data_IF_786517170186
#
_entry.id   IF_786517170186
#
_cell.length_a   1.000
_cell.length_b   1.000
_cell.length_c   1.000
_cell.angle_alpha   90.00
_cell.angle_beta   90.00
_cell.angle_gamma   90.00
#
_symmetry.space_group_name_H-M   'P 1'
#
loop_
_entity.id
_entity.type
_entity.pdbx_description
1 polymer ?
#
# COMPACT_ATOMS: atom_id res chain seq x y z
N UNK A 1 -37.41 -28.96 26.71
CA UNK A 1 -36.84 -27.80 26.94
C UNK A 1 -36.00 -27.35 26.39
N UNK A 2 -35.16 -28.08 25.71
CA UNK A 2 -33.86 -28.43 25.29
C UNK A 2 -33.18 -28.48 23.76
N UNK A 3 -34.31 -28.09 22.49
CA UNK A 3 -34.15 -28.42 21.46
C UNK A 3 -33.08 -26.51 20.97
N UNK A 4 -33.83 -25.41 21.51
CA UNK A 4 -33.69 -24.17 21.24
C UNK A 4 -32.04 -23.89 21.62
N UNK A 5 -31.87 -24.36 22.83
CA UNK A 5 -30.73 -24.77 23.62
C UNK A 5 -29.58 -24.92 22.52
N UNK A 6 -29.71 -26.41 21.68
CA UNK A 6 -29.22 -27.07 21.73
C UNK A 6 -28.49 -26.20 19.55
N UNK A 7 -30.05 -26.14 19.37
CA UNK A 7 -29.66 -25.02 18.17
C UNK A 7 -29.40 -23.81 18.19
N UNK A 8 -28.87 -23.09 19.28
CA UNK A 8 -28.37 -22.39 19.55
C UNK A 8 -26.57 -22.39 19.87
N UNK A 9 -26.81 -23.45 20.51
CA UNK A 9 -24.86 -23.74 20.60
C UNK A 9 -24.48 -24.13 19.45
N UNK A 10 -25.26 -25.29 18.78
CA UNK A 10 -24.62 -25.30 17.46
C UNK A 10 -24.55 -24.46 16.68
N UNK A 11 -25.62 -23.00 16.12
CA UNK A 11 -24.99 -21.74 15.88
C UNK A 11 -23.79 -21.10 16.30
N UNK A 12 -24.08 -21.17 17.32
CA UNK A 12 -22.48 -20.73 18.12
C UNK A 12 -21.09 -21.53 17.39
N UNK A 13 -21.20 -22.47 17.68
CA UNK A 13 -19.87 -23.48 17.01
C UNK A 13 -19.87 -23.31 15.48
N UNK A 14 -20.88 -23.62 15.30
CA UNK A 14 -20.56 -23.55 13.77
C UNK A 14 -19.83 -21.52 13.07
N UNK A 15 -20.78 -20.88 13.75
CA UNK A 15 -20.27 -19.63 13.23
C UNK A 15 -18.70 -19.64 14.03
N UNK A 16 -18.35 -19.81 14.74
CA UNK A 16 -16.61 -20.24 15.20
C UNK A 16 -15.88 -20.92 14.83
N UNK A 17 -16.23 -22.10 13.87
CA UNK A 17 -15.39 -22.86 12.89
C UNK A 17 -15.23 -22.40 11.70
N UNK A 18 -16.59 -21.56 11.17
CA UNK A 18 -16.25 -21.10 9.52
C UNK A 18 -14.82 -19.97 9.87
N UNK A 19 -15.08 -19.21 10.96
CA UNK A 19 -14.09 -18.03 10.91
C UNK A 19 -12.75 -18.74 11.57
N UNK A 20 -12.94 -19.69 12.31
CA UNK A 20 -11.40 -20.11 12.64
C UNK A 20 -10.50 -20.83 11.04
N UNK A 21 -11.37 -21.78 10.64
CA UNK A 21 -11.69 -22.45 9.46
C UNK A 21 -11.06 -21.34 8.33
N UNK A 22 -11.27 -19.83 8.31
CA UNK A 22 -11.08 -19.10 7.22
C UNK A 22 -9.53 -18.84 7.75
N UNK A 23 -8.83 -18.59 9.06
CA UNK A 23 -7.87 -18.15 9.05
C UNK A 23 -6.94 -19.14 9.21
N UNK A 24 -7.27 -20.82 9.46
CA UNK A 24 -6.44 -22.02 9.13
C UNK A 24 -6.03 -22.25 7.58
N UNK A 25 -7.30 -21.70 6.85
CA UNK A 25 -6.84 -22.14 5.36
C UNK A 25 -6.21 -20.87 4.70
N UNK A 26 -6.06 -19.65 5.13
CA UNK A 26 -5.41 -18.49 4.96
C UNK A 26 -3.78 -18.61 5.07
N UNK A 27 -3.50 -19.14 6.46
CA UNK A 27 -2.31 -19.54 6.87
C UNK A 27 -1.74 -20.83 6.52
N UNK A 28 -2.40 -21.57 5.99
CA UNK A 28 -2.19 -22.96 5.81
C UNK A 28 -1.57 -22.70 4.15
N UNK A 29 -0.31 -24.02 4.47
CA UNK A 29 0.80 -23.85 3.25
C UNK A 29 1.67 -23.06 2.96
N UNK A 30 2.33 -23.26 2.10
CA UNK A 30 3.28 -21.71 1.47
C UNK A 30 2.46 -20.30 1.43
N UNK A 31 3.05 -19.21 2.05
CA UNK A 31 2.38 -18.18 2.07
C UNK A 31 2.47 -17.30 0.46
N UNK A 32 1.41 -16.32 0.07
CA UNK A 32 1.32 -16.00 -1.57
C UNK A 32 2.48 -15.01 -1.45
N UNK A 33 3.01 -14.57 -0.18
CA UNK A 33 4.03 -13.33 0.21
C UNK A 33 4.41 -13.33 1.09
N UNK A 34 5.79 -13.08 1.20
CA UNK A 34 6.57 -12.54 2.87
C UNK A 34 6.97 -11.51 2.58
N UNK A 35 6.78 -10.19 3.33
CA UNK A 35 7.63 -9.23 3.21
C UNK A 35 8.17 -8.58 4.86
N UNK A 36 9.21 -8.17 4.95
CA UNK A 36 9.62 -7.35 5.63
C UNK A 36 9.41 -5.91 5.95
N UNK A 37 8.48 -5.38 6.34
CA UNK A 37 8.73 -3.96 6.46
C UNK A 37 9.17 -3.50 7.23
N UNK A 38 9.76 -1.90 6.94
CA UNK A 38 10.23 -1.23 7.86
C UNK A 38 8.90 0.17 8.60
N UNK A 39 9.49 0.94 9.37
CA UNK A 39 8.03 2.06 9.47
C UNK A 39 7.81 2.64 8.63
N UNK A 40 8.43 3.22 7.38
CA UNK A 40 8.20 3.87 6.22
C UNK A 40 6.70 3.25 5.37
N UNK A 41 6.49 1.56 5.35
CA UNK A 41 5.68 0.78 5.16
C UNK A 41 4.29 0.41 6.16
N UNK A 42 4.61 1.23 7.42
CA UNK A 42 3.44 1.07 7.98
C UNK A 42 2.89 2.11 8.71
N UNK A 43 2.04 2.58 9.31
CA UNK A 43 0.79 3.64 9.44
C UNK A 43 0.14 3.45 10.56
N UNK A 44 0.37 3.56 11.67
CA UNK A 44 -0.80 3.49 12.45
C UNK A 44 -2.11 3.98 12.15
N UNK A 45 -2.79 2.91 13.19
CA UNK A 45 -4.54 3.29 12.36
C UNK A 45 -4.85 3.78 13.62
N UNK A 46 -5.55 5.13 13.56
CA UNK A 46 -6.12 5.53 14.59
C UNK A 46 -7.72 5.25 14.52
N UNK A 47 -8.88 4.66 15.40
CA UNK A 47 -9.99 4.93 15.50
C UNK A 47 -10.19 5.71 16.53
N UNK A 48 -10.19 7.18 16.16
CA UNK A 48 -10.38 8.21 16.60
C UNK A 48 -12.24 8.21 17.45
N UNK A 49 -12.92 7.18 17.46
CA UNK A 49 -13.75 7.27 17.78
C UNK A 49 -13.67 6.23 19.39
N UNK A 50 -12.80 5.82 19.88
CA UNK A 50 -12.29 4.69 20.89
C UNK A 50 -11.38 5.81 21.38
N UNK A 51 -11.60 6.84 22.24
CA UNK A 51 -10.77 7.07 23.49
C UNK A 51 -10.64 6.84 24.66
N UNK A 52 -11.96 5.88 24.92
CA UNK A 52 -11.52 4.99 26.10
C UNK A 52 -10.82 4.14 26.48
N UNK A 53 -10.52 3.71 27.49
CA UNK A 53 -9.38 2.72 28.18
C UNK A 53 -9.62 1.05 27.68
N UNK A 54 -10.26 0.68 26.60
CA UNK A 54 -10.54 -0.45 26.27
C UNK A 54 -9.27 -0.78 25.26
N UNK A 55 -9.06 -2.08 25.53
CA UNK A 55 -7.86 -3.10 24.82
C UNK A 55 -8.55 -3.31 23.28
N UNK A 56 -9.27 -2.37 22.50
CA UNK A 56 -9.13 -2.41 21.33
C UNK A 56 -7.41 -2.58 20.23
N UNK A 57 -8.02 -3.93 19.42
CA UNK A 57 -6.17 -3.69 19.21
C UNK A 57 -5.52 -3.32 18.54
N UNK A 58 -4.11 -3.32 18.58
CA UNK A 58 -3.27 -2.41 17.56
C UNK A 58 -3.58 -2.38 16.70
N UNK A 59 -3.87 -1.37 15.67
CA UNK A 59 -3.98 -1.99 14.05
C UNK A 59 -2.99 -1.00 13.30
N UNK A 60 -1.85 -1.58 12.53
CA UNK A 60 -1.37 -0.89 11.48
C UNK A 60 -1.82 -0.85 9.88
N UNK A 61 -1.71 0.03 9.31
CA UNK A 61 -2.17 -0.08 7.83
C UNK A 61 -0.37 -0.05 6.94
N UNK A 62 -0.57 -0.89 5.86
CA UNK A 62 0.54 -0.57 4.60
C UNK A 62 0.13 0.75 4.43
N UNK A 63 1.06 1.55 4.54
CA UNK A 63 1.63 2.86 3.64
C UNK A 63 2.70 2.79 2.42
N UNK A 64 1.69 2.34 1.12
CA UNK A 64 2.06 2.54 -0.39
C UNK A 64 2.02 3.72 -1.22
N UNK A 65 2.63 3.88 -2.02
CA UNK A 65 2.21 4.84 -2.63
C UNK A 65 2.81 4.39 -4.70
N UNK A 66 2.33 5.39 -5.31
CA UNK A 66 2.64 5.06 -6.56
C UNK A 66 3.48 6.18 -7.19
N UNK A 67 4.41 5.93 -8.56
CA UNK A 67 5.51 6.90 -8.33
C UNK A 67 4.75 7.86 -8.41
N UNK A 68 5.91 9.07 -8.11
CA UNK A 68 5.56 10.63 -7.22
C UNK A 68 5.29 11.37 -8.48
N UNK A 69 4.36 12.30 -8.53
CA UNK A 69 4.36 13.74 -9.43
C UNK A 69 3.08 14.43 -10.54
N UNK A 70 2.82 12.63 -10.59
CA UNK A 70 1.49 13.37 -11.41
C UNK A 70 0.46 12.06 -10.88
N UNK A 71 -1.31 12.40 -10.71
CA UNK A 71 -2.18 11.45 -11.03
C UNK A 71 -1.92 10.20 -11.75
N UNK A 72 -0.87 10.09 -12.53
CA UNK A 72 -0.41 9.47 -13.61
C UNK A 72 -0.20 7.97 -13.26
N UNK A 73 -0.20 6.99 -13.78
CA UNK A 73 -0.21 5.73 -13.50
C UNK A 73 0.55 5.22 -14.73
N UNK A 74 2.25 4.95 -14.82
CA UNK A 74 2.77 4.84 -16.02
C UNK A 74 2.52 3.26 -16.83
N UNK A 75 1.73 1.93 -15.90
CA UNK A 75 1.66 1.54 -16.67
C UNK A 75 0.07 1.26 -17.10
N UNK A 76 -0.93 2.18 -16.59
CA UNK A 76 -2.27 1.78 -17.29
C UNK A 76 -2.28 3.33 -18.30
N UNK A 77 -2.42 2.54 -19.55
CA UNK A 77 -2.66 2.98 -20.75
C UNK A 77 -4.66 2.49 -21.07
N UNK A 78 -4.46 2.82 -22.34
CA UNK A 78 -6.39 1.96 -22.84
C UNK A 78 -6.18 0.73 -22.93
N UNK A 79 -5.60 -0.14 -23.32
CA UNK A 79 -5.05 -1.42 -23.84
C UNK A 79 -5.47 -2.14 -22.01
N UNK A 80 -4.46 -1.53 -20.87
CA UNK A 80 -4.92 -2.25 -19.29
C UNK A 80 -6.15 -1.61 -18.70
N UNK A 81 -6.75 -0.61 -19.70
CA UNK A 81 -8.04 -0.25 -18.87
C UNK A 81 -8.86 -1.53 -19.46
N UNK A 82 -9.03 -1.25 -20.79
CA UNK A 82 -9.77 -2.88 -21.39
C UNK A 82 -9.57 -3.96 -20.65
N UNK A 83 -8.55 -4.50 -20.11
CA UNK A 83 -7.79 -6.04 -19.51
C UNK A 83 -8.84 -5.58 -18.58
N UNK A 84 -9.14 -4.61 -17.47
CA UNK A 84 -9.66 -4.25 -15.86
C UNK A 84 -10.87 -4.37 -16.43
N UNK A 85 -11.20 -4.14 -17.55
CA UNK A 85 -12.64 -3.87 -17.76
C UNK A 85 -13.50 -2.89 -17.70
N UNK A 86 -12.31 -1.76 -17.86
CA UNK A 86 -12.70 -0.26 -17.98
C UNK A 86 -13.02 -0.05 -19.70
N UNK A 87 -14.15 0.67 -20.24
CA UNK A 87 -14.31 0.86 -21.49
C UNK A 87 -13.64 2.38 -21.38
N UNK A 88 -12.67 2.84 -22.20
CA UNK A 88 -11.64 3.90 -22.73
C UNK A 88 -12.37 4.87 -23.28
N UNK A 89 -13.51 4.85 -24.11
CA UNK A 89 -14.34 5.51 -24.82
C UNK A 89 -15.47 6.23 -23.87
N UNK A 90 -15.60 5.88 -22.76
CA UNK A 90 -16.40 6.23 -21.74
C UNK A 90 -15.60 7.11 -20.56
N UNK A 91 -14.15 6.78 -20.92
CA UNK A 91 -13.30 7.85 -20.27
C UNK A 91 -12.83 8.97 -20.50
N UNK A 92 -12.91 8.74 -21.82
CA UNK A 92 -12.68 9.98 -23.02
C UNK A 92 -13.96 11.45 -22.82
N UNK A 93 -14.96 11.28 -21.83
CA UNK A 93 -15.58 12.44 -21.29
C UNK A 93 -15.01 13.21 -20.39
N UNK A 94 -15.16 14.32 -19.85
CA UNK A 94 -13.82 15.26 -19.10
C UNK A 94 -14.68 14.76 -17.73
N UNK A 95 -15.98 14.48 -17.52
CA UNK A 95 -16.00 14.32 -16.34
C UNK A 95 -16.71 12.63 -15.85
N UNK A 96 -16.37 11.69 -16.64
CA UNK A 96 -16.54 10.56 -16.22
C UNK A 96 -15.70 10.32 -15.20
N UNK A 97 -16.52 9.55 -14.41
CA UNK A 97 -15.72 8.76 -12.94
C UNK A 97 -16.40 7.52 -12.92
N UNK A 98 -15.84 5.93 -13.70
CA UNK A 98 -16.39 4.97 -13.63
C UNK A 98 -16.75 4.31 -12.26
N UNK A 99 -17.85 3.56 -12.34
CA UNK A 99 -17.75 2.80 -10.80
C UNK A 99 -16.60 2.17 -10.60
N UNK A 100 -16.24 2.31 -9.42
CA UNK A 100 -14.79 1.28 -8.77
C UNK A 100 -15.08 -0.19 -9.26
N UNK A 101 -14.08 -0.59 -9.91
CA UNK A 101 -14.47 -2.37 -9.76
C UNK A 101 -13.24 -2.86 -9.48
N UNK A 102 -13.65 -4.13 -9.25
CA UNK A 102 -12.61 -5.05 -7.86
C UNK A 102 -11.80 -5.85 -8.69
N UNK A 103 -10.22 -5.53 -8.40
CA UNK A 103 -9.25 -5.80 -9.24
C UNK A 103 -7.81 -6.16 -8.01
N UNK A 104 -6.96 -6.97 -8.41
CA UNK A 104 -5.73 -7.65 -7.63
C UNK A 104 -4.99 -6.64 -8.09
N UNK A 105 -4.13 -5.76 -6.90
CA UNK A 105 -3.19 -4.92 -7.32
C UNK A 105 -1.60 -5.91 -7.12
N UNK A 106 -0.88 -5.12 -7.46
CA UNK A 106 0.96 -5.75 -7.23
C UNK A 106 1.40 -4.80 -7.10
N UNK A 107 2.27 -4.97 -5.58
CA UNK A 107 2.47 -4.01 -4.84
C UNK A 107 4.21 -4.68 -4.58
N UNK A 108 5.31 -3.80 -4.71
CA UNK A 108 6.48 -4.05 -4.80
C UNK A 108 7.48 -3.29 -3.95
N UNK A 109 7.70 -4.11 -2.98
CA UNK A 109 9.09 -3.60 -1.99
C UNK A 109 10.56 -3.52 -2.38
N UNK A 110 10.62 -2.04 -2.37
CA UNK A 110 12.36 -1.89 -2.78
C UNK A 110 12.79 -2.40 -3.60
N UNK A 111 11.66 -1.97 -4.83
CA UNK A 111 12.13 -3.07 -6.34
C UNK A 111 12.46 -1.57 -6.73
N UNK A 112 12.57 -1.81 -8.14
CA UNK A 112 13.01 -0.85 -9.38
C UNK A 112 11.89 0.37 -9.28
N UNK A 113 10.83 0.19 -9.34
CA UNK A 113 9.73 1.13 -9.19
C UNK A 113 10.52 1.80 -8.15
N UNK A 114 10.80 1.77 -7.09
CA UNK A 114 10.79 2.75 -5.61
C UNK A 114 12.70 3.39 -6.45
N UNK A 115 13.83 2.58 -6.90
CA UNK A 115 14.91 3.16 -7.35
C UNK A 115 15.13 3.99 -8.39
N UNK A 116 14.04 4.04 -9.24
CA UNK A 116 13.75 4.85 -10.17
C UNK A 116 12.88 6.23 -10.14
N UNK A 117 12.43 6.42 -8.64
CA UNK A 117 11.37 7.30 -8.03
C UNK A 117 13.01 8.08 -7.23
N UNK A 118 14.22 7.40 -6.75
CA UNK A 118 15.01 8.29 -5.85
C UNK A 118 16.10 8.94 -7.18
N UNK A 119 16.63 8.15 -8.07
CA UNK A 119 17.46 8.20 -9.44
C UNK A 119 17.08 9.47 -9.76
N UNK A 120 15.31 9.30 -9.88
CA UNK A 120 14.86 10.76 -10.30
C UNK A 120 14.85 11.98 -9.60
N UNK A 121 14.95 11.65 -8.06
CA UNK A 121 14.85 12.79 -7.17
C UNK A 121 16.50 13.00 -7.14
N UNK A 122 17.31 12.27 -7.12
CA UNK A 122 19.05 12.39 -7.47
C UNK A 122 19.58 13.38 -8.56
N UNK A 123 18.55 12.87 -9.88
CA UNK A 123 19.02 13.76 -10.79
C UNK A 123 18.36 15.56 -11.07
N UNK A 124 16.96 15.45 -10.17
CA UNK A 124 16.67 16.53 -10.09
C UNK A 124 17.27 17.81 -8.95
N UNK A 125 17.94 17.03 -8.11
CA UNK A 125 18.55 17.82 -7.26
C UNK A 125 20.12 17.79 -7.93
N UNK A 126 20.73 17.51 -8.78
CA UNK A 126 21.91 17.73 -9.87
C UNK A 126 21.26 18.70 -10.55
N UNK A 127 20.73 18.78 -10.74
CA UNK A 127 20.05 19.69 -11.74
C UNK A 127 19.85 21.07 -11.36
N UNK A 128 19.33 21.03 -10.07
CA UNK A 128 18.96 22.52 -8.90
C UNK A 128 20.40 22.37 -8.69
N UNK A 129 21.10 21.96 -8.88
CA UNK A 129 22.54 22.35 -8.36
C UNK A 129 23.81 23.04 -8.92
N UNK A 130 23.65 22.72 -10.32
CA UNK A 130 24.30 23.04 -11.61
C UNK A 130 23.74 24.49 -12.01
N UNK A 131 22.36 24.43 -12.03
CA UNK A 131 21.58 25.75 -12.00
C UNK A 131 21.85 27.38 -11.31
N UNK A 132 22.20 26.97 -10.21
CA UNK A 132 22.25 27.18 -8.90
C UNK A 132 23.92 28.05 -8.92
N UNK A 133 25.20 27.21 -9.32
CA UNK A 133 26.18 27.26 -10.27
C UNK A 133 26.44 28.55 -11.14
N UNK A 134 25.54 27.94 -12.03
CA UNK A 134 25.48 29.15 -13.24
C UNK A 134 25.26 30.77 -12.92
N UNK A 135 24.46 30.88 -11.63
CA UNK A 135 23.79 32.18 -11.67
C UNK A 135 23.56 31.96 -9.65
N UNK A 136 24.68 32.64 -9.07
CA UNK A 136 24.78 31.65 -7.72
C UNK A 136 23.82 32.47 -6.53
N UNK A 137 23.63 34.11 -7.15
CA UNK A 137 22.67 35.03 -6.22
C UNK A 137 21.34 34.67 -6.35
N UNK A 138 20.63 34.02 -7.61
CA UNK A 138 19.40 33.93 -7.79
C UNK A 138 18.35 33.04 -6.48
N UNK A 139 17.94 34.23 -5.81
CA UNK A 139 17.22 33.58 -4.80
C UNK A 139 16.26 32.25 -5.12
N UNK A 140 15.23 32.06 -6.38
CA UNK A 140 14.70 31.15 -7.12
C UNK A 140 15.57 29.82 -7.28
N UNK A 141 16.54 29.73 -7.65
CA UNK A 141 17.18 28.99 -7.87
C UNK A 141 18.03 28.09 -6.87
N UNK A 142 18.11 29.17 -5.36
CA UNK A 142 17.96 28.30 -4.05
C UNK A 142 17.23 27.61 -3.34
N UNK A 143 16.06 28.36 -3.79
CA UNK A 143 14.78 27.45 -2.98
C UNK A 143 14.48 26.89 -3.67
N UNK A 144 14.60 26.32 -5.09
CA UNK A 144 14.26 25.22 -5.68
C UNK A 144 15.59 24.10 -5.74
N UNK A 145 16.53 24.56 -5.09
CA UNK A 145 17.74 23.57 -4.71
C UNK A 145 17.26 23.20 -3.74
N UNK A 146 17.37 23.44 -2.49
CA UNK A 146 16.78 23.39 -1.34
C UNK A 146 15.34 22.81 -0.85
N UNK A 147 14.12 22.74 -1.83
CA UNK A 147 12.73 22.39 -2.38
C UNK A 147 13.39 20.53 -2.86
N UNK A 148 14.42 20.39 -3.66
CA UNK A 148 14.44 19.15 -4.68
C UNK A 148 15.72 18.40 -3.21
N UNK A 149 16.23 19.18 -2.90
CA UNK A 149 17.30 18.12 -1.53
C UNK A 149 16.39 17.80 -0.56
N UNK A 150 15.25 19.08 0.02
CA UNK A 150 14.19 18.01 1.10
C UNK A 150 13.35 16.99 0.53
N UNK A 151 13.21 17.14 -1.09
CA UNK A 151 12.20 16.30 -1.83
C UNK A 151 13.08 14.70 -1.50
N UNK A 152 14.42 14.70 -1.74
CA UNK A 152 15.39 13.73 -2.23
C UNK A 152 15.77 12.79 -0.28
N UNK A 153 15.68 14.02 0.51
CA UNK A 153 15.99 13.59 1.73
C UNK A 153 14.52 12.52 2.13
N UNK A 154 13.42 13.02 2.33
CA UNK A 154 12.00 12.52 2.28
C UNK A 154 11.90 10.71 1.31
N UNK A 155 12.82 11.22 0.16
CA UNK A 155 12.60 9.92 -0.32
C UNK A 155 13.29 8.91 0.05
N UNK A 156 14.48 9.39 0.75
CA UNK A 156 15.95 8.45 1.47
C UNK A 156 15.31 7.86 2.52
N UNK A 157 14.92 8.72 3.33
CA UNK A 157 14.59 8.46 4.91
C UNK A 157 13.01 7.72 5.38
N UNK A 158 11.87 8.77 4.52
CA UNK A 158 10.88 8.81 5.06
C UNK A 158 9.22 8.11 3.89
N UNK A 159 9.42 8.18 3.16
CA UNK A 159 8.72 7.71 1.95
C UNK A 159 8.61 6.28 1.65
N UNK A 160 7.63 5.61 1.71
CA UNK A 160 7.19 4.27 1.61
C UNK A 160 8.22 4.09 0.19
N UNK A 161 8.62 2.42 0.58
CA UNK A 161 9.13 1.78 -0.98
C UNK A 161 8.48 0.81 -0.94
N UNK A 162 7.15 0.55 -0.81
CA UNK A 162 5.86 -0.21 -1.53
C UNK A 162 5.47 0.57 -2.49
N UNK A 163 5.64 0.40 -3.58
CA UNK A 163 4.80 0.69 -4.95
C UNK A 163 4.04 -0.08 -5.63
N UNK A 164 2.99 1.02 -5.86
CA UNK A 164 2.01 -0.17 -6.75
C UNK A 164 2.39 0.19 -8.40
N UNK A 165 2.95 -1.19 -9.05
CA UNK A 165 3.45 -1.48 -10.24
C UNK A 165 2.52 -2.26 -10.98
N UNK A 166 1.12 -2.71 -10.72
CA UNK A 166 0.59 -3.41 -11.93
C UNK A 166 -0.52 -3.69 -11.25
N UNK A 167 -1.69 -3.93 -11.78
CA UNK A 167 -2.80 -4.46 -11.64
C UNK A 167 -3.59 -5.64 -12.80
N UNK A 168 -4.25 -6.36 -12.44
CA UNK A 168 -4.86 -7.22 -13.14
C UNK A 168 -6.50 -7.71 -12.52
N UNK A 169 -7.28 -8.62 -13.36
CA UNK A 169 -8.39 -8.89 -13.15
C UNK A 169 -8.24 -10.90 -12.10
N UNK A 170 -6.80 -11.53 -12.95
CA UNK A 170 -6.76 -12.73 -12.33
C UNK A 170 -5.49 -12.74 -11.51
N UNK A 171 -5.29 -12.78 -10.43
CA UNK A 171 -4.21 -13.49 -9.43
C UNK A 171 -3.36 -14.30 -9.76
N UNK A 172 -3.90 -15.43 -10.41
CA UNK A 172 -2.64 -16.67 -10.19
C UNK A 172 -1.83 -15.98 -12.04
N UNK A 173 -2.76 -15.04 -12.99
CA UNK A 173 -1.68 -14.70 -14.22
C UNK A 173 -0.67 -13.19 -13.46
N UNK A 174 -1.63 -12.58 -12.56
CA UNK A 174 -0.65 -11.94 -12.52
C UNK A 174 0.89 -12.42 -11.18
N UNK A 175 0.44 -13.20 -10.35
CA UNK A 175 1.63 -13.98 -9.87
C UNK A 175 2.37 -14.84 -10.75
N UNK A 176 2.27 -15.90 -11.83
CA UNK A 176 2.81 -15.53 -12.91
C UNK A 176 3.85 -14.93 -13.58
N UNK A 177 3.61 -13.68 -13.88
CA UNK A 177 4.05 -12.16 -13.91
C UNK A 177 5.01 -11.53 -12.96
N UNK A 178 4.74 -11.98 -11.75
CA UNK A 178 5.13 -11.11 -10.82
C UNK A 178 5.62 -12.22 -9.68
N UNK A 179 6.62 -13.50 -9.88
CA UNK A 179 6.93 -14.31 -9.60
C UNK A 179 7.95 -14.33 -7.79
N UNK A 180 8.55 -12.86 -7.86
CA UNK A 180 9.20 -13.06 -6.24
C UNK A 180 8.29 -12.71 -5.31
N UNK A 181 8.13 -13.81 -4.92
CA UNK A 181 6.91 -13.75 -3.55
C UNK A 181 7.65 -12.88 -2.23
N UNK A 182 9.02 -12.71 -2.16
CA UNK A 182 9.81 -11.92 -1.28
C UNK A 182 10.11 -10.36 -1.18
N UNK A 183 9.17 -9.68 -2.47
CA UNK A 183 9.17 -8.35 -2.56
C UNK A 183 8.34 -8.06 -3.57
N UNK A 184 7.34 -8.99 -4.04
CA UNK A 184 5.75 -8.81 -4.21
C UNK A 184 4.77 -9.20 -3.67
N UNK A 185 4.16 -8.38 -3.71
CA UNK A 185 2.99 -9.04 -3.01
C UNK A 185 1.61 -8.33 -4.08
N UNK A 186 0.40 -9.54 -4.07
CA UNK A 186 -0.55 -9.37 -4.16
C UNK A 186 -1.93 -8.72 -3.56
N UNK A 187 -2.60 -7.61 -3.82
CA UNK A 187 -3.69 -7.61 -2.56
C UNK A 187 -4.82 -7.33 -3.18
N UNK A 188 -6.28 -7.66 -3.19
CA UNK A 188 -7.55 -7.45 -3.35
C UNK A 188 -7.51 -5.77 -3.16
N UNK A 189 -8.46 -4.98 -4.08
CA UNK A 189 -8.68 -3.91 -3.99
C UNK A 189 -9.47 -3.49 -5.10
N UNK A 190 -10.52 -1.92 -4.86
CA UNK A 190 -10.60 -1.17 -5.99
C UNK A 190 -9.89 -0.53 -6.74
N UNK A 191 -10.35 -0.28 -8.23
CA UNK A 191 -9.43 1.19 -8.94
C UNK A 191 -10.78 1.67 -9.78
N UNK A 192 -10.68 2.73 -9.78
CA UNK A 192 -11.57 3.71 -10.28
C UNK A 192 -10.71 5.01 -11.21
N UNK A 193 -10.27 4.45 -12.71
CA UNK A 193 -9.86 5.85 -13.06
C UNK A 193 -10.48 6.58 -13.69
N UNK A 194 -9.78 7.56 -13.84
CA UNK A 194 -9.92 9.07 -14.12
C UNK A 194 -9.08 9.71 -15.59
N UNK A 195 -9.87 10.55 -16.19
CA UNK A 195 -8.50 11.32 -16.79
C UNK A 195 -8.17 12.62 -16.48
N UNK A 196 -6.81 12.84 -16.53
CA UNK A 196 -6.35 14.10 -16.05
C UNK A 196 -6.19 15.05 -17.78
N UNK A 197 -7.17 15.77 -17.46
CA UNK A 197 -6.56 17.36 -18.71
C UNK A 197 -6.64 16.53 -19.85
N UNK A 198 -6.66 17.38 -20.91
CA UNK A 198 -6.55 17.05 -22.00
C UNK A 198 -5.80 16.36 -23.19
N UNK A 199 -4.46 16.03 -22.67
CA UNK A 199 -3.29 14.92 -22.71
C UNK A 199 -4.12 13.69 -22.07
N UNK A 200 -4.09 12.63 -23.05
CA UNK A 200 -4.73 11.39 -22.85
C UNK A 200 -3.86 10.13 -21.88
N UNK A 201 -3.76 10.81 -20.68
CA UNK A 201 -3.22 10.44 -19.70
C UNK A 201 -3.69 10.06 -18.63
N UNK A 202 -3.95 8.92 -18.30
CA UNK A 202 -5.00 7.91 -17.04
C UNK A 202 -4.49 8.11 -16.26
N UNK A 203 -5.02 8.53 -14.98
CA UNK A 203 -4.93 7.79 -13.58
C UNK A 203 -6.08 7.33 -12.82
N UNK A 204 -6.14 6.97 -11.12
CA UNK A 204 -6.87 6.17 -10.42
C UNK A 204 -6.99 6.61 -9.69
N UNK A 205 -7.94 6.50 -8.80
CA UNK A 205 -8.71 6.51 -7.30
C UNK A 205 -8.40 5.03 -7.04
N UNK A 206 -7.51 4.83 -6.05
CA UNK A 206 -7.10 2.96 -5.42
C UNK A 206 -7.11 3.17 -4.10
N UNK A 207 -8.01 1.56 -3.79
CA UNK A 207 -8.45 0.96 -2.56
C UNK A 207 -7.67 -0.14 -2.47
N UNK A 208 -6.91 0.22 -1.52
CA UNK A 208 -6.90 -1.50 -1.10
C UNK A 208 -7.94 -2.53 -0.20
N UNK A 209 -8.19 -3.43 -0.43
CA UNK A 209 -8.98 -3.99 0.81
C UNK A 209 -8.10 -5.01 1.56
N UNK A 210 -7.83 -5.49 2.44
CA UNK A 210 -7.16 -5.87 3.62
C UNK A 210 -5.68 -4.97 3.69
N UNK A 211 -5.61 -4.16 3.69
CA UNK A 211 -4.53 -3.58 4.04
C UNK A 211 -4.15 -3.01 5.35
N UNK A 212 -4.78 -3.79 6.21
CA UNK A 212 -4.86 -3.50 7.48
C UNK A 212 -4.23 -4.79 8.23
N UNK A 213 -3.49 -4.77 9.31
CA UNK A 213 -2.65 -5.31 10.52
C UNK A 213 -3.22 -5.87 11.50
N UNK A 214 -3.21 -6.70 12.17
CA UNK A 214 -3.82 -6.91 13.51
C UNK A 214 -2.51 -7.48 14.01
N UNK A 215 -2.00 -5.81 15.51
CA UNK A 215 -1.12 -6.99 15.54
C UNK A 215 -1.21 -7.86 16.81
N UNK A 216 -0.52 -8.95 17.14
CA UNK A 216 -0.79 -9.84 18.53
C UNK A 216 -0.34 -8.76 19.79
N UNK A 217 -0.53 -9.36 20.77
CA UNK A 217 -0.88 -8.68 22.16
C UNK A 217 0.47 -8.55 22.41
N UNK A 218 1.33 -9.64 22.35
CA UNK A 218 2.99 -9.26 22.96
C UNK A 218 3.91 -8.41 22.09
N UNK A 219 3.22 -7.80 21.24
CA UNK A 219 4.38 -6.43 20.42
C UNK A 219 3.68 -5.27 20.37
N UNK A 220 2.26 -5.10 21.25
CA UNK A 220 2.00 -3.50 21.00
C UNK A 220 2.25 -2.87 21.97
N UNK A 221 3.34 -3.27 22.69
CA UNK A 221 4.10 -2.39 23.58
C UNK A 221 5.21 -1.41 22.98
N UNK A 222 5.26 -2.09 21.58
CA UNK A 222 6.45 -1.80 20.92
C UNK A 222 6.26 -0.46 20.22
N UNK A 223 4.68 -0.17 19.59
CA UNK A 223 3.94 0.94 19.31
C UNK A 223 3.25 1.35 19.62
N UNK A 224 3.81 1.48 21.25
CA UNK A 224 2.59 2.66 21.84
C UNK A 224 3.40 3.99 21.81
N UNK A 225 2.52 4.88 21.72
CA UNK A 225 2.88 6.11 21.32
C UNK A 225 3.40 6.75 19.94
N UNK A 226 3.52 5.42 19.00
CA UNK A 226 3.68 6.00 17.50
C UNK A 226 3.25 7.29 17.43
N UNK A 227 3.76 8.42 17.07
CA UNK A 227 3.42 9.51 16.72
C UNK A 227 2.53 9.55 15.07
N UNK A 228 1.77 10.74 15.11
CA UNK A 228 0.92 10.22 13.68
C UNK A 228 1.55 11.00 12.79
N UNK A 229 1.78 10.42 11.39
CA UNK A 229 2.50 10.98 10.52
C UNK A 229 3.59 10.31 10.25
N UNK A 230 4.70 10.86 8.94
CA UNK A 230 6.00 10.35 8.85
C UNK A 230 7.22 11.44 9.33
N UNK A 231 6.82 11.07 10.60
CA UNK A 231 7.74 11.99 11.68
C UNK A 231 8.98 10.67 11.75
N UNK A 232 10.00 11.17 11.51
CA UNK A 232 11.13 10.41 11.88
C UNK A 232 11.84 9.72 13.78
N UNK A 233 10.44 9.81 14.30
CA UNK A 233 10.55 9.60 15.35
C UNK A 233 9.78 7.75 15.85
N UNK A 234 9.63 7.74 14.50
CA UNK A 234 8.70 6.14 14.50
C UNK A 234 9.74 5.04 14.93
N UNK A 235 8.81 4.03 15.91
CA UNK A 235 9.65 3.02 15.96
C UNK A 235 10.62 2.23 15.12
N UNK A 236 12.21 2.43 15.84
CA UNK A 236 13.30 1.88 14.43
C UNK A 236 12.80 -0.05 14.45
N UNK A 237 11.53 -0.31 14.23
CA UNK A 237 11.29 -1.57 14.00
C UNK A 237 10.89 -2.78 12.43
N UNK A 238 11.56 -3.62 12.11
CA UNK A 238 11.08 -4.69 10.81
C UNK A 238 9.84 -5.78 11.64
N UNK A 239 8.65 -5.62 11.00
CA UNK A 239 7.63 -6.58 10.94
C UNK A 239 8.07 -7.47 9.81
N UNK A 240 8.10 -8.90 9.96
CA UNK A 240 7.72 -9.89 8.97
C UNK A 240 6.52 -10.12 9.06
N UNK A 241 6.09 -10.20 7.88
CA UNK A 241 4.10 -10.00 7.42
C UNK A 241 4.37 -10.81 6.19
N UNK A 242 3.47 -11.98 6.87
CA UNK A 242 3.23 -13.00 5.73
C UNK A 242 1.71 -12.47 4.71
N UNK A 243 1.39 -12.48 3.62
CA UNK A 243 0.37 -12.97 2.85
C UNK A 243 0.12 -14.05 2.77
N UNK A 244 -1.24 -14.52 3.10
CA UNK A 244 -1.87 -15.86 3.07
C UNK A 244 -2.63 -16.34 1.69
N UNK A 245 -3.08 -17.56 1.35
CA UNK A 245 -3.89 -18.19 0.67
C UNK A 245 -4.96 -17.13 0.13
N UNK A 246 -6.10 -16.47 1.16
CA UNK A 246 -6.85 -15.35 0.77
C UNK A 246 -6.05 -13.74 0.51
N UNK A 247 -4.97 -13.84 0.30
CA UNK A 247 -4.04 -12.36 0.14
C UNK A 247 -4.34 -11.57 1.68
N UNK A 248 -4.39 -12.28 2.72
CA UNK A 248 -4.83 -11.65 3.95
C UNK A 248 -3.93 -11.78 4.33
N UNK A 249 -3.27 -10.62 5.19
CA UNK A 249 -2.02 -10.21 5.97
C UNK A 249 -1.87 -10.84 7.25
N UNK A 250 -0.69 -11.37 7.95
CA UNK A 250 -0.69 -11.58 9.24
C UNK A 250 1.07 -11.52 9.52
N UNK A 251 1.05 -10.70 10.98
CA UNK A 251 2.31 -10.85 11.26
C UNK A 251 2.99 -11.86 12.04
N UNK A 252 3.78 -12.14 10.93
CA UNK A 252 5.15 -13.39 11.73
C UNK A 252 6.34 -12.64 13.03
N UNK A 253 6.53 -11.98 12.85
CA UNK A 253 7.37 -11.23 13.71
C UNK A 253 7.88 -9.73 14.28
N UNK A 254 8.07 -9.00 14.91
CA UNK A 254 8.46 -8.29 14.82
C UNK A 254 9.93 -7.95 15.67
N UNK A 255 10.92 -7.47 14.60
CA UNK A 255 12.62 -6.91 15.51
C UNK A 255 12.70 -5.56 15.87
N UNK A 256 13.85 -5.27 16.57
CA UNK A 256 14.47 -4.00 17.11
C UNK A 256 15.14 -4.13 16.19
#
# INVERSE_FOLDING_TARGET
>A
MNRALWLGLGLILLSNAVALGGVWYNRSGEPEARLTLSPRELEPVSDALLRGEENSGLRLRLSWRHAAGNARLPWLDAAKLDELGFSAEDLERPLSRQLPRRVWLVLELDGPAYRRQLDGARQALQAAESALQAAPDNQELQRQRDERRRQLQYEEQQASRLMLVDAGVDAEALRRRWPDRRRLVLLSGRIEPYRHGAQADYGASIRLDGARLSLPRAYRELFRGWPRGHDETGPKVQVEVAFGRRHEPWVLSVRQ
#
